data_IF_293717051125
#
_entry.id   IF_293717051125
#
_cell.length_a   1.000
_cell.length_b   1.000
_cell.length_c   1.000
_cell.angle_alpha   90.00
_cell.angle_beta   90.00
_cell.angle_gamma   90.00
#
_symmetry.space_group_name_H-M   'P 1'
#
loop_
_entity.id
_entity.type
_entity.pdbx_description
1 polymer ?
#
# COMPACT_ATOMS: atom_id res chain seq x y z
N UNK A 1 -27.36 17.38 15.22
CA UNK A 1 -26.71 17.28 14.13
C UNK A 1 -26.60 15.60 13.85
N UNK A 2 -27.18 15.54 12.56
CA UNK A 2 -27.14 13.64 12.55
C UNK A 2 -25.99 13.10 12.50
N UNK A 3 -26.50 11.73 13.36
CA UNK A 3 -25.56 10.66 13.18
C UNK A 3 -24.81 10.65 11.95
N UNK A 4 -25.04 10.94 10.52
CA UNK A 4 -24.16 10.87 9.12
C UNK A 4 -22.93 12.09 9.27
N UNK A 5 -23.44 13.25 9.37
CA UNK A 5 -22.85 14.58 9.63
C UNK A 5 -21.94 14.12 10.52
N UNK A 6 -21.85 13.81 11.44
CA UNK A 6 -20.48 13.48 12.41
C UNK A 6 -19.66 12.59 11.90
N UNK A 7 -19.88 11.23 11.01
CA UNK A 7 -19.40 10.86 10.55
C UNK A 7 -18.53 10.96 9.77
N UNK A 8 -19.43 11.79 8.64
CA UNK A 8 -18.52 12.72 7.72
C UNK A 8 -17.73 13.78 7.68
N UNK A 9 -18.21 14.00 9.18
CA UNK A 9 -16.80 15.37 9.70
C UNK A 9 -15.50 14.65 10.26
N UNK A 10 -16.04 13.64 11.02
CA UNK A 10 -14.92 12.57 11.62
C UNK A 10 -13.53 12.28 10.08
N UNK A 11 -14.61 11.75 9.34
CA UNK A 11 -13.75 11.26 8.21
C UNK A 11 -12.78 12.22 7.21
N UNK A 12 -13.43 13.45 7.07
CA UNK A 12 -12.78 14.60 6.67
C UNK A 12 -11.67 14.81 7.37
N UNK A 13 -11.59 14.95 8.85
CA UNK A 13 -10.77 15.40 10.15
C UNK A 13 -9.50 14.11 9.15
N UNK A 14 -9.87 12.80 9.53
CA UNK A 14 -8.93 11.47 9.06
C UNK A 14 -8.48 11.75 7.90
N UNK A 15 -8.88 12.27 6.50
CA UNK A 15 -8.42 13.02 5.90
C UNK A 15 -7.20 13.62 5.97
N UNK A 16 -7.56 15.30 6.48
CA UNK A 16 -6.65 15.78 6.60
C UNK A 16 -5.78 15.44 7.23
N UNK A 17 -5.85 14.37 8.80
CA UNK A 17 -4.32 14.16 9.24
C UNK A 17 -3.40 13.20 8.10
N UNK A 18 -3.89 12.09 8.00
CA UNK A 18 -3.32 11.45 7.04
C UNK A 18 -2.41 12.25 5.96
N UNK A 19 -3.48 13.33 5.40
CA UNK A 19 -2.32 14.13 4.04
C UNK A 19 -1.27 15.00 4.96
N UNK A 20 -1.64 15.22 6.81
CA UNK A 20 -1.27 16.05 7.12
C UNK A 20 0.58 14.97 7.77
N UNK A 21 0.64 14.00 7.62
CA UNK A 21 1.38 13.12 8.01
C UNK A 21 2.88 13.21 7.26
N UNK A 22 3.26 12.48 7.74
CA UNK A 22 4.95 12.35 7.30
C UNK A 22 5.48 11.94 6.09
N UNK A 23 4.80 10.38 6.03
CA UNK A 23 4.61 9.56 5.34
C UNK A 23 3.82 9.76 3.69
N UNK A 24 2.80 10.62 4.25
CA UNK A 24 1.39 11.25 2.80
C UNK A 24 2.83 12.01 2.20
N UNK A 25 3.74 13.00 2.77
CA UNK A 25 4.30 14.06 2.02
C UNK A 25 5.23 13.57 1.59
N UNK A 26 6.17 12.48 2.19
CA UNK A 26 7.30 11.91 1.68
C UNK A 26 6.66 11.05 0.39
N UNK A 27 5.72 10.20 0.12
CA UNK A 27 5.24 9.70 -1.01
C UNK A 27 4.54 10.69 -2.11
N UNK A 28 4.51 11.93 -1.25
CA UNK A 28 3.93 12.43 -2.69
C UNK A 28 5.26 13.21 -3.41
N UNK A 29 6.50 14.04 -2.67
CA UNK A 29 8.02 14.20 -3.34
C UNK A 29 8.09 13.06 -4.07
N UNK A 30 8.45 11.86 -3.40
CA UNK A 30 8.59 10.64 -4.11
C UNK A 30 8.11 10.42 -5.63
N UNK A 31 6.53 10.49 -5.59
CA UNK A 31 5.99 10.33 -6.64
C UNK A 31 6.36 11.32 -7.60
N UNK A 32 6.36 13.01 -7.10
CA UNK A 32 6.76 13.95 -8.28
C UNK A 32 8.00 14.36 -8.85
N UNK A 33 8.94 13.70 -7.75
CA UNK A 33 10.25 12.88 -8.18
C UNK A 33 10.48 11.90 -9.35
N UNK A 34 9.32 10.64 -8.98
CA UNK A 34 9.55 9.67 -10.29
C UNK A 34 8.69 10.47 -11.30
N UNK A 35 7.74 11.27 -11.11
CA UNK A 35 7.57 11.64 -12.56
C UNK A 35 8.49 12.24 -13.72
N UNK A 36 9.67 12.47 -13.04
CA UNK A 36 10.49 13.70 -13.77
C UNK A 36 11.24 12.43 -14.53
N UNK A 37 11.10 11.33 -14.43
CA UNK A 37 11.88 10.09 -14.79
C UNK A 37 11.21 8.99 -15.89
N UNK A 38 10.50 9.03 -16.31
CA UNK A 38 9.05 7.93 -17.47
C UNK A 38 9.83 6.78 -17.09
N UNK A 39 11.25 6.63 -17.43
CA UNK A 39 11.66 5.71 -17.86
C UNK A 39 11.60 4.33 -16.38
N UNK A 40 11.93 5.05 -14.95
CA UNK A 40 11.80 4.74 -13.47
C UNK A 40 10.27 4.19 -13.40
N UNK A 41 9.38 5.41 -13.62
CA UNK A 41 8.21 5.11 -13.29
C UNK A 41 7.32 3.67 -14.22
N UNK A 42 7.91 3.75 -15.01
CA UNK A 42 7.48 2.50 -16.28
C UNK A 42 8.06 1.05 -15.41
N UNK A 43 9.39 1.13 -14.76
CA UNK A 43 9.64 -0.27 -13.92
C UNK A 43 8.87 -0.72 -12.77
N UNK A 44 8.47 0.79 -12.39
CA UNK A 44 8.32 0.72 -10.90
C UNK A 44 6.45 0.29 -10.90
N UNK A 45 6.20 0.79 -12.09
CA UNK A 45 4.92 0.71 -12.18
C UNK A 45 4.54 -0.96 -12.50
N UNK A 46 5.19 -1.56 -13.47
CA UNK A 46 5.29 -2.86 -14.22
C UNK A 46 5.61 -3.79 -12.87
N UNK A 47 6.85 -3.62 -11.54
CA UNK A 47 6.95 -4.14 -10.29
C UNK A 47 5.59 -4.52 -9.76
N UNK A 48 4.50 -3.00 -9.73
CA UNK A 48 3.16 -2.99 -8.82
C UNK A 48 2.77 -3.53 -9.00
N UNK A 49 2.59 -3.93 -10.53
CA UNK A 49 0.95 -5.06 -11.55
C UNK A 49 1.84 -5.89 -10.59
N UNK A 50 3.09 -6.26 -11.30
CA UNK A 50 3.23 -7.83 -11.06
C UNK A 50 2.76 -8.27 -9.42
N UNK A 51 3.48 -7.55 -8.75
CA UNK A 51 3.20 -7.68 -7.41
C UNK A 51 1.68 -8.17 -6.81
N UNK A 52 0.95 -7.22 -7.62
CA UNK A 52 -0.55 -7.11 -7.69
C UNK A 52 -0.93 -8.47 -7.72
N UNK A 53 -0.21 -8.74 -9.22
CA UNK A 53 -1.25 -10.07 -9.81
C UNK A 53 -0.60 -11.46 -8.96
N UNK A 54 0.26 -11.21 -8.54
CA UNK A 54 0.65 -12.45 -7.47
C UNK A 54 0.43 -12.79 -6.13
N UNK A 55 -0.24 -11.70 -5.87
CA UNK A 55 -0.39 -11.49 -4.46
C UNK A 55 -2.50 -12.67 -4.80
N UNK A 56 -3.14 -11.70 -6.16
CA UNK A 56 -3.94 -12.27 -6.10
C UNK A 56 -3.72 -13.71 -6.97
N UNK A 57 -3.10 -14.44 -7.19
CA UNK A 57 -2.96 -15.52 -7.68
C UNK A 57 -3.65 -16.56 -6.66
N UNK A 58 -4.44 -17.89 -7.77
CA UNK A 58 -5.37 -18.44 -6.28
C UNK A 58 -4.21 -19.86 -6.11
N UNK A 59 -3.12 -20.22 -6.85
CA UNK A 59 -2.31 -21.75 -6.57
C UNK A 59 -1.12 -21.02 -5.65
N UNK A 60 -0.97 -21.26 -4.50
CA UNK A 60 -0.03 -21.53 -3.56
C UNK A 60 1.62 -21.60 -4.17
N UNK A 61 1.10 -22.55 -4.83
CA UNK A 61 2.90 -23.30 -5.45
C UNK A 61 3.54 -22.52 -6.53
N UNK A 62 2.70 -21.56 -7.47
CA UNK A 62 2.89 -20.60 -8.37
C UNK A 62 3.24 -19.55 -7.82
N UNK A 63 2.60 -19.56 -6.53
CA UNK A 63 3.01 -17.83 -5.94
C UNK A 63 4.62 -17.60 -5.73
N UNK A 64 4.99 -18.98 -4.69
CA UNK A 64 6.46 -18.51 -3.84
C UNK A 64 7.39 -18.82 -5.32
N UNK A 65 7.26 -19.17 -6.41
CA UNK A 65 8.11 -19.39 -7.59
C UNK A 65 8.27 -18.37 -8.22
N UNK A 66 7.12 -17.22 -8.15
CA UNK A 66 7.12 -16.11 -9.23
C UNK A 66 7.70 -15.13 -7.90
N UNK A 67 7.36 -15.01 -6.51
CA UNK A 67 7.58 -14.20 -5.65
C UNK A 67 9.43 -14.31 -5.47
N UNK A 68 9.40 -15.16 -5.57
CA UNK A 68 11.24 -15.60 -5.51
C UNK A 68 11.75 -14.51 -6.83
N UNK A 69 11.48 -14.84 -8.06
CA UNK A 69 11.21 -13.90 -9.49
C UNK A 69 11.49 -12.62 -9.13
N UNK A 70 10.28 -12.15 -8.50
CA UNK A 70 10.26 -10.62 -7.98
C UNK A 70 11.16 -10.07 -7.08
N UNK A 71 11.13 -11.09 -6.21
CA UNK A 71 12.34 -10.37 -4.92
C UNK A 71 14.02 -9.94 -5.81
N UNK A 72 14.23 -10.57 -6.53
CA UNK A 72 15.53 -10.83 -7.38
C UNK A 72 15.17 -9.90 -8.36
N UNK A 73 13.99 -9.15 -9.15
CA UNK A 73 13.74 -8.00 -10.01
C UNK A 73 13.43 -7.27 -8.95
N UNK A 74 13.34 -7.71 -7.59
CA UNK A 74 13.23 -5.87 -7.06
C UNK A 74 14.27 -5.86 -6.54
N UNK A 75 15.26 -6.67 -5.86
CA UNK A 75 16.73 -5.92 -5.51
C UNK A 75 17.14 -5.31 -6.60
N UNK A 76 17.50 -5.32 -7.55
CA UNK A 76 17.79 -4.70 -8.92
C UNK A 76 17.55 -3.14 -9.03
N UNK A 77 16.29 -3.29 -8.81
CA UNK A 77 15.67 -1.57 -9.60
C UNK A 77 15.02 -1.26 -7.98
N UNK A 78 15.85 -1.51 -6.69
CA UNK A 78 15.72 -0.67 -5.24
C UNK A 78 17.34 -0.15 -5.40
N UNK A 79 18.10 -0.62 -6.12
CA UNK A 79 19.53 0.30 -6.02
C UNK A 79 19.17 1.53 -6.57
N UNK A 80 18.60 1.60 -7.54
CA UNK A 80 17.83 3.16 -7.66
C UNK A 80 17.33 3.87 -6.71
N UNK A 81 17.92 5.22 -5.89
CA UNK A 81 17.09 5.59 -5.00
C UNK A 81 15.79 6.31 -4.92
N UNK A 82 16.02 6.40 -6.03
CA UNK A 82 14.83 7.20 -6.38
C UNK A 82 13.36 6.39 -6.44
N UNK A 83 13.84 5.23 -7.05
CA UNK A 83 12.79 3.86 -6.91
C UNK A 83 12.61 3.21 -5.64
N UNK A 84 13.73 3.82 -4.71
CA UNK A 84 13.86 2.90 -3.48
C UNK A 84 12.95 3.94 -2.36
N UNK A 85 13.46 5.24 -2.46
CA UNK A 85 12.54 6.15 -2.23
C UNK A 85 11.01 6.14 -2.37
N UNK A 86 10.25 6.08 -3.55
CA UNK A 86 9.24 6.20 -3.79
C UNK A 86 8.27 4.59 -3.04
N UNK A 87 9.04 3.02 -2.98
CA UNK A 87 8.63 2.49 -2.98
C UNK A 87 8.45 2.33 -1.12
N UNK A 88 9.49 2.72 -0.12
CA UNK A 88 9.13 2.62 0.92
C UNK A 88 8.56 3.99 1.25
N UNK A 89 8.62 5.15 0.85
CA UNK A 89 7.63 6.11 1.15
C UNK A 89 5.83 5.62 0.74
N UNK A 90 5.58 4.86 -0.29
CA UNK A 90 4.21 4.20 -0.71
C UNK A 90 4.34 3.05 0.59
N UNK A 91 4.91 2.22 0.85
CA UNK A 91 4.27 1.11 2.03
C UNK A 91 4.34 1.91 3.54
N UNK A 92 4.97 3.03 3.34
CA UNK A 92 5.09 3.46 5.19
C UNK A 92 3.43 4.28 5.05
N UNK A 93 2.71 4.48 3.73
CA UNK A 93 1.39 4.66 3.68
C UNK A 93 0.61 3.75 3.85
N UNK A 94 0.87 2.58 3.03
CA UNK A 94 0.02 1.23 2.91
C UNK A 94 0.05 1.17 4.64
N UNK A 95 0.79 0.60 5.40
CA UNK A 95 1.30 0.27 6.18
C UNK A 95 -0.40 1.33 7.23
N UNK A 96 -0.42 2.56 7.39
CA UNK A 96 -0.86 3.51 8.13
C UNK A 96 -2.10 3.47 7.79
N UNK A 97 -2.58 3.26 6.57
CA UNK A 97 -3.80 3.12 5.94
C UNK A 97 -4.30 1.49 6.45
N UNK A 98 -3.62 0.58 6.08
CA UNK A 98 -3.76 -0.91 6.97
C UNK A 98 -4.55 -0.35 8.50
N UNK A 99 -3.85 0.13 9.02
CA UNK A 99 -3.86 -0.09 10.40
C UNK A 99 -5.25 0.90 10.78
N UNK A 100 -5.57 2.17 10.11
CA UNK A 100 -7.05 2.60 9.86
C UNK A 100 -8.27 1.73 9.46
N UNK A 101 -7.94 1.12 8.63
CA UNK A 101 -8.68 0.26 7.92
C UNK A 101 -9.10 -1.25 9.05
N UNK A 102 -7.98 -1.30 9.81
CA UNK A 102 -8.22 -2.81 10.78
C UNK A 102 -9.10 -1.92 12.01
N UNK A 103 -8.58 -0.75 12.06
CA UNK A 103 -9.19 0.01 13.63
C UNK A 103 -10.88 0.40 12.92
N UNK A 104 -11.01 0.81 11.53
CA UNK A 104 -12.21 0.80 11.69
C UNK A 104 -13.47 -0.56 11.26
N UNK A 105 -12.67 -1.64 10.89
CA UNK A 105 -13.22 -2.98 10.53
C UNK A 105 -13.40 -3.82 12.07
N UNK A 106 -12.56 -3.20 12.96
CA UNK A 106 -12.97 -3.69 14.53
C UNK A 106 -13.87 -3.62 15.13
N UNK A 107 -14.58 -2.31 14.81
CA UNK A 107 -15.94 -1.30 15.23
C UNK A 107 -16.80 -2.20 15.10
N UNK A 108 -16.82 -2.87 13.86
CA UNK A 108 -18.32 -3.67 13.01
C UNK A 108 -18.28 -5.09 13.48
N UNK A 109 -17.26 -4.85 14.39
CA UNK A 109 -17.45 -6.69 15.16
C UNK A 109 -18.09 -7.75 13.89
N UNK A 110 -17.67 -7.65 12.68
CA UNK A 110 -17.61 -8.85 11.17
C UNK A 110 -17.65 -9.80 11.20
N UNK A 111 -16.93 -10.32 12.77
CA UNK A 111 -16.15 -12.06 12.93
C UNK A 111 -14.99 -12.00 12.18
N UNK A 112 -14.62 -11.15 11.28
CA UNK A 112 -13.58 -11.20 10.38
C UNK A 112 -12.13 -12.11 10.64
N UNK A 113 -11.94 -11.79 12.81
CA UNK A 113 -10.78 -12.48 13.12
C UNK A 113 -11.10 -14.11 13.06
N UNK A 114 -12.83 -14.72 12.94
CA UNK A 114 -12.41 -15.92 12.53
C UNK A 114 -11.98 -16.38 10.55
N UNK A 115 -11.69 -15.76 9.91
CA UNK A 115 -11.35 -15.62 8.87
C UNK A 115 -9.75 -15.51 8.73
N UNK A 116 -9.08 -15.95 9.91
CA UNK A 116 -8.20 -15.91 9.85
C UNK A 116 -7.14 -16.54 9.11
N UNK A 117 -7.74 -17.91 8.89
CA UNK A 117 -7.43 -19.17 7.65
C UNK A 117 -7.35 -18.26 6.01
N UNK A 118 -8.38 -17.90 5.66
CA UNK A 118 -8.29 -16.94 4.72
C UNK A 118 -7.49 -16.27 4.45
N UNK A 119 -7.20 -14.68 5.18
CA UNK A 119 -6.61 -13.70 5.38
C UNK A 119 -5.01 -13.83 6.17
N UNK A 120 -4.48 -14.52 4.55
CA UNK A 120 -3.09 -14.80 4.67
C UNK A 120 -2.62 -13.54 4.27
N UNK A 121 -1.66 -12.94 5.66
CA UNK A 121 -0.55 -11.70 5.21
C UNK A 121 0.65 -12.36 4.77
#
# INVERSE_FOLDING_TARGET
>A
MRKMDKIRQCTENLKRAVQECEAYKGFQKARKELEAYPELREKVMAFRKRNYEIQNLKEEADVYAEMARLEEEYHEIRKNQIISDYLQNELALCCIMQRINLSLVEILDLDIGDFQDIIKW
#
